data_IF_982799942256
#
_entry.id   IF_982799942256
#
_cell.length_a   1.000
_cell.length_b   1.000
_cell.length_c   1.000
_cell.angle_alpha   90.00
_cell.angle_beta   90.00
_cell.angle_gamma   90.00
#
_symmetry.space_group_name_H-M   'P 1'
#
loop_
_entity.id
_entity.type
_entity.pdbx_description
1 polymer ?
#
# COMPACT_ATOMS: atom_id res chain seq x y z
N UNK A 1 -38.27 -0.36 -17.50
CA UNK A 1 -39.34 0.48 -17.53
C UNK A 1 -39.75 0.66 -16.06
N UNK A 2 -39.86 1.66 -15.43
CA UNK A 2 -39.90 2.10 -14.57
C UNK A 2 -41.82 1.47 -13.96
N UNK A 3 -41.58 0.60 -12.55
CA UNK A 3 -42.68 0.52 -11.92
C UNK A 3 -44.24 1.45 -11.58
N UNK A 4 -45.15 0.76 -11.93
CA UNK A 4 -46.09 1.64 -11.48
C UNK A 4 -46.17 2.30 -9.98
N UNK A 5 -46.99 2.94 -9.81
CA UNK A 5 -47.36 3.91 -8.40
C UNK A 5 -47.89 2.58 -7.90
N UNK A 6 -49.07 1.99 -7.96
CA UNK A 6 -49.48 0.70 -7.09
C UNK A 6 -48.49 -0.29 -6.96
N UNK A 7 -47.58 -0.27 -7.88
CA UNK A 7 -46.54 -1.61 -7.83
C UNK A 7 -45.62 -0.88 -6.58
N UNK A 8 -45.05 0.66 -6.76
CA UNK A 8 -44.62 0.85 -5.80
C UNK A 8 -44.55 1.04 -4.39
N UNK A 9 -46.17 1.13 -4.23
CA UNK A 9 -47.06 1.03 -2.65
C UNK A 9 -47.05 -0.38 -2.75
N UNK A 10 -47.46 -1.29 -3.16
CA UNK A 10 -47.18 -2.46 -2.66
C UNK A 10 -45.39 -3.00 -2.17
N UNK A 11 -44.51 -2.68 -2.52
CA UNK A 11 -42.93 -3.07 -2.54
C UNK A 11 -42.90 -2.02 -1.44
N UNK A 12 -42.90 -0.95 -0.98
CA UNK A 12 -42.47 -0.09 0.29
C UNK A 12 -43.33 -0.75 1.54
N UNK A 13 -44.00 -1.38 1.54
CA UNK A 13 -45.16 -2.05 2.67
C UNK A 13 -44.62 -3.02 3.11
N UNK A 14 -43.79 -4.10 2.04
CA UNK A 14 -43.05 -5.66 2.41
C UNK A 14 -42.48 -5.01 3.66
N UNK A 15 -42.52 -5.96 4.75
CA UNK A 15 -41.59 -6.47 4.97
C UNK A 15 -40.21 -7.34 5.09
N UNK A 16 -38.95 -6.95 5.97
CA UNK A 16 -37.32 -7.34 5.30
C UNK A 16 -37.09 -7.81 6.92
N UNK A 17 -37.22 -9.19 7.02
CA UNK A 17 -35.97 -9.53 8.69
C UNK A 17 -34.91 -9.79 8.44
N UNK A 18 -34.01 -9.65 9.68
CA UNK A 18 -32.41 -9.40 9.50
C UNK A 18 -30.98 -10.67 8.90
N UNK A 19 -32.59 -11.76 9.13
CA UNK A 19 -31.86 -12.53 8.55
C UNK A 19 -31.80 -13.11 7.42
N UNK A 20 -32.76 -12.54 6.76
CA UNK A 20 -32.97 -12.07 4.84
C UNK A 20 -31.60 -11.25 4.38
N UNK A 21 -31.54 -10.20 5.15
CA UNK A 21 -30.27 -9.26 5.25
C UNK A 21 -28.73 -10.09 5.66
N UNK A 22 -27.79 -10.16 4.75
CA UNK A 22 -26.26 -10.80 4.57
C UNK A 22 -25.53 -9.92 5.38
N UNK A 23 -25.63 -8.79 5.32
CA UNK A 23 -24.97 -7.97 5.79
C UNK A 23 -24.73 -7.44 7.62
N UNK A 24 -23.60 -7.89 7.95
CA UNK A 24 -23.60 -7.74 9.62
C UNK A 24 -24.00 -6.55 10.23
N UNK A 25 -24.07 -5.58 10.02
CA UNK A 25 -24.25 -4.13 10.20
C UNK A 25 -25.33 -3.87 10.06
N UNK A 26 -26.47 -3.63 9.04
CA UNK A 26 -27.41 -3.98 8.94
C UNK A 26 -28.23 -4.76 9.31
N UNK A 27 -27.84 -5.85 9.19
CA UNK A 27 -28.53 -7.06 10.02
C UNK A 27 -28.50 -7.07 11.68
N UNK A 28 -27.76 -6.30 12.13
CA UNK A 28 -27.64 -6.23 13.60
C UNK A 28 -28.40 -4.76 13.94
N UNK A 29 -28.40 -4.18 12.99
CA UNK A 29 -29.69 -3.24 13.15
C UNK A 29 -31.18 -2.87 13.66
N UNK A 30 -31.23 -4.10 12.34
CA UNK A 30 -32.79 -4.25 12.25
C UNK A 30 -32.62 -5.69 13.21
N UNK A 31 -32.23 -6.60 13.85
CA UNK A 31 -32.07 -7.03 14.78
C UNK A 31 -32.93 -6.40 16.09
N UNK A 32 -31.86 -5.34 16.20
CA UNK A 32 -31.82 -4.59 17.71
C UNK A 32 -33.53 -2.71 17.80
N UNK A 33 -33.11 -2.65 16.22
CA UNK A 33 -34.46 -1.66 16.27
C UNK A 33 -35.95 -2.06 15.52
N UNK A 34 -36.10 -3.37 15.15
CA UNK A 34 -36.85 -3.80 14.25
C UNK A 34 -37.99 -4.15 14.54
N UNK A 35 -39.15 -4.39 14.38
CA UNK A 35 -40.61 -4.72 14.86
C UNK A 35 -40.59 -6.00 14.39
N UNK A 36 -41.61 -6.91 15.76
CA UNK A 36 -41.44 -8.20 15.18
C UNK A 36 -42.67 -8.15 14.01
N UNK A 37 -42.20 -8.63 13.31
CA UNK A 37 -43.30 -8.75 11.77
C UNK A 37 -43.12 -10.48 10.86
N UNK A 38 -44.41 -10.88 10.74
CA UNK A 38 -44.15 -11.61 9.21
C UNK A 38 -43.01 -10.88 8.22
N UNK A 39 -42.18 -11.65 7.51
CA UNK A 39 -41.06 -11.36 6.43
C UNK A 39 -41.42 -11.80 5.68
N UNK A 40 -41.69 -10.76 4.46
CA UNK A 40 -42.37 -11.52 3.50
C UNK A 40 -41.69 -12.15 2.57
N UNK A 41 -40.39 -12.14 2.64
CA UNK A 41 -39.25 -13.32 1.33
C UNK A 41 -39.04 -14.38 2.34
N UNK A 42 -39.11 -14.65 3.40
CA UNK A 42 -38.72 -16.22 4.33
C UNK A 42 -40.39 -16.81 4.96
N UNK A 43 -41.10 -15.59 5.23
CA UNK A 43 -42.49 -16.20 6.03
C UNK A 43 -42.14 -16.27 7.37
N UNK A 44 -40.68 -16.17 8.07
CA UNK A 44 -40.73 -16.22 9.55
C UNK A 44 -41.51 -15.05 10.34
N UNK A 45 -41.59 -15.03 11.43
CA UNK A 45 -41.89 -14.06 11.92
C UNK A 45 -40.59 -13.56 12.72
N UNK A 46 -40.12 -12.48 12.55
CA UNK A 46 -38.83 -12.18 13.29
C UNK A 46 -39.14 -10.53 13.58
N UNK A 47 -37.78 -10.13 13.71
CA UNK A 47 -37.65 -8.33 13.97
C UNK A 47 -37.43 -8.15 12.28
N UNK A 48 -38.61 -7.41 11.76
CA UNK A 48 -38.32 -6.71 10.48
C UNK A 48 -38.59 -5.06 10.46
N UNK A 49 -37.87 -4.77 9.27
CA UNK A 49 -37.73 -3.21 9.13
C UNK A 49 -39.03 -3.33 7.88
N UNK A 50 -39.56 -2.09 7.25
CA UNK A 50 -40.14 -1.88 6.13
C UNK A 50 -38.94 -1.91 4.86
N UNK A 51 -39.35 -2.70 3.56
CA UNK A 51 -38.49 -2.45 2.13
C UNK A 51 -38.37 -1.06 2.34
N UNK A 52 -39.04 0.03 2.16
CA UNK A 52 -38.59 1.70 2.01
C UNK A 52 -37.93 2.02 3.24
N UNK A 53 -37.96 1.32 4.38
CA UNK A 53 -36.85 1.44 5.34
C UNK A 53 -35.62 1.24 4.95
N UNK A 54 -35.05 0.04 4.39
CA UNK A 54 -33.96 -0.85 3.75
C UNK A 54 -33.48 0.32 2.65
N UNK A 55 -34.30 0.40 1.55
CA UNK A 55 -34.13 1.49 0.39
C UNK A 55 -33.52 2.63 0.91
N UNK A 56 -33.87 3.12 1.99
CA UNK A 56 -33.42 4.55 2.77
C UNK A 56 -32.03 4.25 3.07
N UNK A 57 -31.93 3.26 3.48
CA UNK A 57 -30.21 3.16 4.18
C UNK A 57 -29.55 2.40 3.10
N UNK A 58 -29.88 1.83 2.12
CA UNK A 58 -28.89 1.62 0.97
C UNK A 58 -28.64 2.45 0.08
N UNK A 59 -29.53 3.75 -0.43
CA UNK A 59 -29.39 5.25 -1.08
C UNK A 59 -28.47 6.14 -0.20
N UNK A 60 -28.44 6.15 1.31
CA UNK A 60 -27.29 6.62 2.10
C UNK A 60 -26.76 6.17 1.93
N UNK A 61 -25.88 4.91 1.76
CA UNK A 61 -24.97 4.69 1.86
C UNK A 61 -23.86 4.53 0.13
N UNK A 62 -25.50 4.19 -0.74
CA UNK A 62 -24.61 4.92 -2.57
C UNK A 62 -24.43 6.30 -2.44
N UNK A 63 -24.80 7.34 -1.99
CA UNK A 63 -24.81 8.59 -1.65
C UNK A 63 -23.19 8.89 -1.60
N UNK A 64 -22.89 8.22 -0.06
CA UNK A 64 -21.59 8.41 0.37
C UNK A 64 -20.66 7.84 0.06
N UNK A 65 -20.71 6.07 -0.60
CA UNK A 65 -19.43 5.27 -1.12
C UNK A 65 -19.57 4.50 -2.36
N UNK A 66 -20.93 5.11 -3.05
CA UNK A 66 -20.66 4.48 -4.56
C UNK A 66 -20.81 5.85 -5.33
N UNK A 67 -19.83 5.51 -6.74
CA UNK A 67 -20.59 6.57 -7.75
C UNK A 67 -20.75 5.86 -8.75
N UNK A 68 -21.72 6.50 -9.94
CA UNK A 68 -22.48 5.81 -10.85
C UNK A 68 -20.91 6.36 -12.16
N UNK A 69 -20.41 5.05 -12.69
CA UNK A 69 -19.47 5.21 -13.75
C UNK A 69 -19.84 5.82 -15.24
N UNK A 70 -19.40 6.32 -16.16
CA UNK A 70 -19.78 6.97 -17.36
C UNK A 70 -20.39 5.90 -18.13
N UNK A 71 -21.98 6.38 -19.00
CA UNK A 71 -22.01 5.33 -19.70
C UNK A 71 -21.38 5.47 -21.12
N UNK A 72 -20.36 6.33 -21.53
CA UNK A 72 -20.07 6.67 -22.68
C UNK A 72 -18.40 6.49 -22.24
N UNK A 73 -17.34 6.42 -23.33
CA UNK A 73 -16.48 6.27 -23.17
C UNK A 73 -15.41 7.33 -23.27
N UNK A 74 -14.55 8.23 -22.33
CA UNK A 74 -13.55 9.63 -22.48
C UNK A 74 -13.48 9.47 -23.71
N UNK A 75 -12.80 11.04 -24.14
CA UNK A 75 -12.51 11.57 -25.44
C UNK A 75 -11.14 10.11 -25.55
N UNK A 76 -10.21 10.08 -24.76
CA UNK A 76 -9.23 9.47 -24.36
C UNK A 76 -9.18 7.73 -25.14
N UNK A 77 -10.20 7.67 -24.47
CA UNK A 77 -10.30 5.58 -24.95
C UNK A 77 -11.42 5.72 -26.04
N UNK A 78 -11.81 6.63 -26.66
CA UNK A 78 -12.86 6.93 -27.76
C UNK A 78 -11.63 6.61 -28.94
N UNK A 79 -10.26 7.94 -28.87
CA UNK A 79 -8.89 7.64 -29.74
C UNK A 79 -8.76 6.32 -29.93
N UNK A 80 -8.25 5.19 -28.47
CA UNK A 80 -7.40 4.05 -28.52
C UNK A 80 -8.55 3.16 -29.08
N UNK A 81 -9.90 3.25 -29.12
CA UNK A 81 -10.85 1.72 -29.93
C UNK A 81 -10.89 2.66 -31.08
N UNK A 82 -10.37 3.72 -31.56
CA UNK A 82 -10.25 3.66 -33.18
C UNK A 82 -8.91 3.86 -33.19
N UNK A 83 -8.01 3.46 -32.85
CA UNK A 83 -6.79 3.00 -33.21
C UNK A 83 -6.28 1.64 -33.87
N UNK A 84 -5.74 1.61 -35.28
CA UNK A 84 -5.71 0.14 -35.35
C UNK A 84 -4.81 -0.47 -35.13
N UNK A 85 -3.83 -0.06 -34.61
CA UNK A 85 -2.98 -0.11 -34.13
C UNK A 85 -2.46 -0.93 -32.09
N UNK A 86 -4.14 -0.26 -31.35
CA UNK A 86 -4.05 -0.93 -30.13
C UNK A 86 -5.37 -1.83 -30.33
N UNK A 87 -5.65 -3.19 -29.44
CA UNK A 87 -6.11 -3.98 -28.71
C UNK A 87 -7.14 -3.00 -27.94
N UNK A 88 -7.77 -2.47 -28.27
CA UNK A 88 -8.89 -1.57 -26.69
C UNK A 88 -10.01 -1.87 -27.35
N UNK A 89 -10.89 -2.40 -26.19
CA UNK A 89 -12.21 -2.51 -26.44
C UNK A 89 -12.74 -1.90 -25.34
N UNK A 90 -13.43 -0.55 -24.99
CA UNK A 90 -14.13 -0.03 -24.35
C UNK A 90 -15.26 -0.88 -23.48
N UNK A 91 -15.00 -0.69 -22.15
CA UNK A 91 -16.52 -1.91 -21.34
C UNK A 91 -16.75 -0.82 -20.33
N UNK A 92 -18.21 -0.82 -20.09
CA UNK A 92 -18.28 0.22 -18.73
C UNK A 92 -17.57 -0.46 -17.54
N UNK A 93 -17.11 0.13 -16.56
CA UNK A 93 -16.49 -0.08 -15.07
C UNK A 93 -17.72 0.09 -14.48
N UNK A 94 -17.91 -0.37 -13.36
CA UNK A 94 -18.72 -0.59 -11.92
C UNK A 94 -19.51 -1.94 -12.66
N UNK A 95 -20.50 -2.11 -11.63
CA UNK A 95 -21.79 -3.11 -11.40
C UNK A 95 -23.10 -2.65 -11.35
N UNK A 96 -23.74 -3.19 -12.74
CA UNK A 96 -25.71 -2.60 -12.54
C UNK A 96 -25.74 -2.64 -11.46
N UNK A 97 -26.93 -1.18 -11.27
CA UNK A 97 -27.59 -0.97 -9.91
C UNK A 97 -27.86 -2.17 -9.22
N UNK A 98 -28.45 -2.91 -9.60
CA UNK A 98 -29.20 -4.64 -8.67
C UNK A 98 -28.13 -5.05 -8.36
N UNK A 99 -27.33 -5.56 -8.99
CA UNK A 99 -26.30 -6.22 -8.34
C UNK A 99 -25.11 -5.21 -7.50
N UNK A 100 -24.63 -4.04 -7.88
CA UNK A 100 -24.08 -3.21 -6.68
C UNK A 100 -25.26 -3.14 -5.50
N UNK A 101 -26.32 -3.29 -5.32
CA UNK A 101 -27.29 -3.31 -4.00
C UNK A 101 -26.88 -4.24 -3.36
N UNK A 102 -27.41 -5.41 -4.23
CA UNK A 102 -27.48 -6.76 -4.00
C UNK A 102 -25.86 -7.18 -3.02
N UNK A 103 -24.46 -7.00 -3.38
CA UNK A 103 -23.37 -7.36 -3.37
C UNK A 103 -23.33 -5.94 -1.70
N UNK A 104 -23.51 -5.03 -1.51
CA UNK A 104 -23.30 -4.35 -0.86
C UNK A 104 -23.95 -4.21 0.54
N UNK A 105 -25.39 -4.79 0.43
CA UNK A 105 -26.31 -5.56 1.54
C UNK A 105 -26.19 -6.79 1.76
N UNK A 106 -25.45 -7.49 0.77
CA UNK A 106 -25.37 -9.18 0.61
C UNK A 106 -26.91 -9.70 0.67
N UNK A 107 -27.58 -9.42 -0.05
CA UNK A 107 -28.92 -9.29 -0.71
C UNK A 107 -29.14 -10.70 -1.14
N UNK A 108 -30.09 -11.15 -1.21
CA UNK A 108 -30.88 -12.22 -2.29
C UNK A 108 -31.12 -11.34 -3.76
N UNK A 109 -30.81 -12.41 -4.54
CA UNK A 109 -31.14 -11.00 -6.29
C UNK A 109 -32.58 -10.37 -6.15
N UNK A 110 -33.71 -11.73 -5.32
CA UNK A 110 -35.03 -10.88 -5.46
C UNK A 110 -35.25 -9.65 -4.45
N UNK A 111 -34.98 -9.59 -3.81
CA UNK A 111 -34.50 -8.54 -2.41
C UNK A 111 -34.16 -7.43 -2.94
N UNK A 112 -32.78 -7.61 -4.04
CA UNK A 112 -31.83 -6.59 -4.16
C UNK A 112 -32.48 -5.52 -5.59
N UNK A 113 -33.26 -6.21 -6.19
CA UNK A 113 -34.43 -6.09 -7.26
C UNK A 113 -35.60 -5.14 -6.95
N UNK A 114 -36.26 -6.08 -5.86
CA UNK A 114 -37.42 -5.38 -5.16
C UNK A 114 -36.75 -3.66 -4.87
N UNK A 115 -35.33 -3.63 -4.04
CA UNK A 115 -34.79 -2.26 -3.22
C UNK A 115 -34.77 -1.44 -4.41
N UNK A 116 -33.60 -2.06 -5.52
CA UNK A 116 -33.52 -1.07 -7.29
C UNK A 116 -34.89 -0.61 -7.77
N UNK A 117 -36.04 -1.39 -7.63
CA UNK A 117 -37.59 -0.88 -8.42
C UNK A 117 -37.93 0.51 -7.54
N UNK A 118 -37.72 0.42 -5.97
CA UNK A 118 -38.09 1.21 -5.34
C UNK A 118 -37.20 2.27 -5.63
N UNK A 119 -35.87 2.63 -5.29
CA UNK A 119 -34.94 3.43 -5.72
C UNK A 119 -35.33 3.96 -6.93
N UNK A 120 -35.02 3.29 -8.28
CA UNK A 120 -35.35 3.80 -9.97
C UNK A 120 -36.77 4.65 -9.79
N UNK A 121 -37.75 4.27 -9.03
CA UNK A 121 -38.85 5.28 -8.77
C UNK A 121 -38.79 6.36 -8.11
N UNK A 122 -38.00 6.32 -7.58
CA UNK A 122 -37.89 7.82 -6.59
C UNK A 122 -37.26 8.69 -7.15
N UNK A 123 -35.53 7.76 -8.09
CA UNK A 123 -34.75 9.01 -8.95
C UNK A 123 -35.08 8.94 -10.11
N UNK A 124 -36.91 8.55 -10.67
CA UNK A 124 -37.19 8.87 -11.84
C UNK A 124 -36.84 10.52 -12.30
N UNK A 125 -36.22 10.78 -12.77
CA UNK A 125 -36.26 12.74 -13.66
C UNK A 125 -36.75 12.09 -14.55
N UNK A 126 -37.84 12.96 -15.15
CA UNK A 126 -38.66 13.14 -16.05
C UNK A 126 -37.77 13.84 -17.82
N UNK A 127 -37.29 15.20 -17.01
CA UNK A 127 -36.45 15.88 -17.81
C UNK A 127 -35.13 14.85 -18.72
N UNK A 128 -34.69 14.45 -17.86
CA UNK A 128 -33.52 13.42 -18.32
C UNK A 128 -33.50 12.16 -18.56
N UNK A 129 -35.03 11.74 -18.53
CA UNK A 129 -35.36 10.28 -19.40
C UNK A 129 -35.40 11.42 -20.83
N UNK A 130 -36.18 11.75 -20.75
CA UNK A 130 -36.92 12.81 -22.12
C UNK A 130 -35.23 13.15 -22.78
N UNK A 131 -34.23 14.00 -22.06
CA UNK A 131 -33.00 14.16 -22.58
C UNK A 131 -32.50 12.67 -23.21
N UNK A 132 -32.60 11.78 -22.43
CA UNK A 132 -32.18 10.39 -22.78
C UNK A 132 -30.78 10.46 -22.31
N UNK A 133 -30.55 10.90 -20.57
CA UNK A 133 -29.66 11.10 -19.81
C UNK A 133 -29.98 10.33 -18.67
N UNK A 134 -29.14 9.31 -18.10
CA UNK A 134 -29.40 8.61 -17.03
C UNK A 134 -29.57 8.57 -16.23
N UNK A 135 -30.39 8.54 -15.13
CA UNK A 135 -31.21 8.52 -14.01
C UNK A 135 -30.32 7.88 -12.91
N UNK A 136 -30.34 8.38 -11.39
CA UNK A 136 -30.16 7.35 -10.72
C UNK A 136 -30.92 6.48 -10.22
N UNK A 137 -29.78 5.63 -9.67
CA UNK A 137 -30.40 3.97 -9.54
C UNK A 137 -31.45 3.10 -10.95
N UNK A 138 -30.94 3.93 -12.19
CA UNK A 138 -31.49 3.35 -13.02
C UNK A 138 -31.38 1.54 -13.61
N UNK A 139 -31.68 0.61 -13.83
CA UNK A 139 -31.86 -0.45 -14.08
C UNK A 139 -30.43 -0.33 -15.00
N UNK A 140 -29.85 -0.03 -15.52
CA UNK A 140 -29.04 -0.04 -16.38
C UNK A 140 -27.41 0.67 -15.90
N UNK A 141 -28.15 1.60 -14.70
CA UNK A 141 -26.82 2.26 -14.45
C UNK A 141 -25.73 1.57 -13.88
N UNK A 142 -24.58 1.80 -13.88
CA UNK A 142 -23.77 1.24 -13.50
C UNK A 142 -22.76 2.00 -12.18
N UNK A 143 -22.58 1.13 -11.24
CA UNK A 143 -21.93 1.53 -9.58
C UNK A 143 -20.77 1.21 -9.17
N UNK A 144 -19.71 1.92 -9.10
CA UNK A 144 -18.73 1.70 -8.60
C UNK A 144 -18.60 1.90 -7.14
N UNK A 145 -17.67 1.22 -6.12
CA UNK A 145 -17.53 1.47 -5.08
C UNK A 145 -16.42 3.20 -5.03
N UNK A 146 -16.87 3.87 -4.53
CA UNK A 146 -15.97 4.96 -3.95
C UNK A 146 -14.90 4.19 -3.06
N UNK A 147 -13.58 3.84 -3.65
CA UNK A 147 -12.26 4.11 -2.78
C UNK A 147 -12.15 5.13 -2.24
N UNK A 148 -12.23 5.16 -0.95
CA UNK A 148 -11.50 6.53 -0.32
C UNK A 148 -10.34 7.07 -1.32
N UNK A 149 -10.57 7.88 -1.59
CA UNK A 149 -9.95 8.89 -2.65
C UNK A 149 -8.74 8.53 -2.32
N UNK A 150 -7.61 7.19 -2.36
CA UNK A 150 -5.88 6.95 -2.42
C UNK A 150 -5.93 8.12 -2.80
N UNK A 151 -5.56 9.24 -2.82
CA UNK A 151 -5.48 10.50 -4.39
C UNK A 151 -4.55 10.87 -2.91
N UNK A 152 -4.98 11.34 -1.53
CA UNK A 152 -3.83 11.13 -1.10
C UNK A 152 -2.61 10.35 -0.42
N UNK A 153 -3.25 9.00 -0.53
CA UNK A 153 -2.60 7.76 -0.13
C UNK A 153 -1.11 7.63 -1.15
N UNK A 154 -2.02 7.50 -2.26
CA UNK A 154 -1.04 7.06 -3.86
C UNK A 154 -0.40 8.53 -3.92
N UNK A 155 -0.40 9.81 -3.86
CA UNK A 155 0.09 11.03 -3.85
C UNK A 155 1.58 10.91 -2.59
N UNK A 156 1.23 10.68 -1.04
CA UNK A 156 1.95 10.35 -0.23
C UNK A 156 2.57 9.07 -0.65
N UNK A 157 1.96 8.10 -0.98
CA UNK A 157 2.90 6.77 -1.56
C UNK A 157 3.76 6.69 -2.76
N UNK A 158 3.50 7.84 -3.93
CA UNK A 158 3.93 8.22 -5.00
C UNK A 158 4.86 9.05 -4.24
N UNK A 159 4.88 9.65 -3.40
CA UNK A 159 5.99 11.21 -3.12
C UNK A 159 6.70 9.92 -2.23
N UNK A 160 6.01 8.86 -1.56
CA UNK A 160 7.19 8.47 -0.69
C UNK A 160 7.69 7.55 -1.30
N UNK A 161 7.26 7.04 -2.39
CA UNK A 161 8.01 5.97 -3.70
C UNK A 161 9.41 6.63 -4.01
N UNK A 162 8.92 8.04 -4.40
CA UNK A 162 9.51 9.18 -5.50
C UNK A 162 10.47 9.59 -4.25
N UNK A 163 10.19 10.06 -2.70
CA UNK A 163 11.31 10.27 -1.82
C UNK A 163 12.10 9.05 -1.84
N UNK A 164 11.87 7.88 -2.00
CA UNK A 164 12.83 6.71 -1.43
C UNK A 164 13.53 6.01 -3.05
N UNK A 165 12.90 6.34 -4.06
CA UNK A 165 13.70 6.41 -5.80
C UNK A 165 14.47 7.59 -5.64
N UNK A 166 14.18 8.96 -5.45
CA UNK A 166 15.05 10.26 -6.11
C UNK A 166 15.67 10.90 -4.59
N UNK A 167 15.12 10.26 -3.55
CA UNK A 167 15.69 11.12 -2.20
C UNK A 167 16.25 10.29 -1.28
N UNK A 168 16.42 8.70 -1.21
CA UNK A 168 17.33 7.90 -0.60
C UNK A 168 18.82 8.27 -0.69
N UNK A 169 19.04 9.37 -0.34
CA UNK A 169 20.40 10.58 -0.22
C UNK A 169 20.07 11.51 0.67
N UNK A 170 19.59 11.74 1.50
CA UNK A 170 19.18 12.81 2.60
C UNK A 170 18.46 12.67 3.85
N UNK A 171 18.52 12.07 4.84
CA UNK A 171 17.16 11.65 5.78
C UNK A 171 16.35 12.89 5.93
N UNK A 172 15.28 12.46 5.72
CA UNK A 172 14.27 13.74 5.51
C UNK A 172 14.12 13.94 7.27
N UNK A 173 13.71 14.80 7.87
CA UNK A 173 14.12 15.06 9.57
C UNK A 173 12.51 14.51 10.04
N UNK A 174 11.48 14.07 9.07
CA UNK A 174 10.44 13.53 9.84
C UNK A 174 10.37 11.71 9.81
N UNK A 175 11.27 11.72 9.05
CA UNK A 175 12.01 9.78 9.11
C UNK A 175 12.75 9.98 10.15
N UNK A 176 14.06 10.82 10.31
CA UNK A 176 14.46 10.97 11.49
C UNK A 176 14.05 11.62 12.52
N UNK A 177 12.93 12.07 12.57
CA UNK A 177 12.21 12.45 14.27
C UNK A 177 11.37 10.55 14.61
N UNK A 178 10.71 10.01 13.42
CA UNK A 178 10.27 8.56 13.70
C UNK A 178 11.29 7.30 14.29
N UNK A 179 12.05 7.58 13.28
CA UNK A 179 13.37 6.29 13.69
C UNK A 179 14.46 6.98 15.03
N UNK A 180 14.28 8.68 15.32
CA UNK A 180 14.92 9.11 16.56
C UNK A 180 13.68 8.17 17.99
N UNK A 181 12.43 8.57 17.80
CA UNK A 181 11.66 8.01 18.86
C UNK A 181 12.38 6.51 18.97
N UNK A 182 11.88 5.88 17.49
CA UNK A 182 12.69 3.93 17.89
C UNK A 182 14.02 4.26 18.36
N UNK A 183 14.92 4.87 18.31
CA UNK A 183 16.18 4.54 18.66
C UNK A 183 16.67 5.73 20.03
N UNK A 184 15.68 6.37 20.19
CA UNK A 184 16.35 7.12 21.37
C UNK A 184 16.73 6.31 22.85
N UNK A 185 16.35 5.84 22.86
CA UNK A 185 17.11 4.82 24.11
C UNK A 185 17.87 3.63 23.72
N UNK A 186 18.92 3.12 22.38
CA UNK A 186 19.71 2.13 21.64
C UNK A 186 20.71 2.26 22.94
N UNK A 187 21.02 3.62 23.12
CA UNK A 187 22.30 3.82 23.84
C UNK A 187 21.87 3.43 25.56
N UNK A 188 20.89 3.33 25.68
CA UNK A 188 20.29 3.13 26.71
C UNK A 188 19.94 1.24 26.96
N UNK A 189 19.62 0.60 25.88
CA UNK A 189 19.86 -0.58 25.79
C UNK A 189 20.91 -1.76 26.09
N UNK A 190 21.11 -2.24 27.07
CA UNK A 190 21.98 -3.27 27.69
C UNK A 190 21.39 -4.43 27.12
N UNK A 191 22.25 -5.03 26.70
CA UNK A 191 22.59 -6.38 26.43
C UNK A 191 21.94 -7.08 27.92
N UNK A 192 21.56 -8.71 28.07
CA UNK A 192 21.25 -9.13 29.03
C UNK A 192 22.84 -9.56 30.05
N UNK A 193 23.96 -9.43 29.11
CA UNK A 193 24.84 -9.35 30.32
C UNK A 193 25.11 -7.75 30.32
N UNK A 194 24.48 -6.98 30.08
CA UNK A 194 25.16 -5.58 30.70
C UNK A 194 25.86 -4.75 29.82
N UNK A 195 26.44 -5.44 28.63
CA UNK A 195 26.68 -4.44 27.75
C UNK A 195 26.13 -4.03 26.70
N UNK A 196 26.71 -2.99 26.20
CA UNK A 196 26.10 -1.20 25.48
C UNK A 196 25.75 -1.44 23.71
N UNK A 197 25.23 -1.75 23.26
CA UNK A 197 25.02 -1.66 21.74
C UNK A 197 26.08 -1.41 20.74
N UNK A 198 26.12 0.25 21.17
CA UNK A 198 27.01 1.14 21.18
C UNK A 198 28.73 0.82 21.16
N UNK A 199 29.47 0.81 20.64
CA UNK A 199 30.94 0.87 20.49
C UNK A 199 31.23 2.32 19.83
N UNK A 200 32.39 2.91 20.80
CA UNK A 200 33.37 4.10 20.53
C UNK A 200 34.33 4.22 19.98
N UNK A 201 34.51 4.58 18.30
CA UNK A 201 35.11 4.60 17.27
C UNK A 201 36.31 5.48 17.72
N UNK A 202 37.47 5.46 17.20
CA UNK A 202 38.07 6.78 17.21
C UNK A 202 39.48 6.97 17.43
N UNK A 203 40.15 8.04 18.00
CA UNK A 203 41.46 8.77 18.94
C UNK A 203 41.00 7.87 20.06
N UNK A 204 42.08 7.16 20.92
CA UNK A 204 41.81 7.34 22.03
C UNK A 204 41.17 5.79 22.74
N UNK A 205 40.03 5.05 21.65
CA UNK A 205 39.30 4.03 21.58
C UNK A 205 39.96 2.65 21.21
N UNK A 206 39.44 1.62 21.62
CA UNK A 206 39.85 0.35 21.32
C UNK A 206 39.55 -0.25 19.82
N UNK A 207 39.17 0.95 18.99
CA UNK A 207 38.77 0.66 17.49
C UNK A 207 39.44 2.39 16.89
N UNK A 208 40.58 2.44 16.80
CA UNK A 208 41.68 3.36 16.36
C UNK A 208 41.21 3.51 14.89
N UNK A 209 41.68 2.28 14.19
CA UNK A 209 41.96 2.23 13.12
C UNK A 209 41.58 0.69 11.78
N UNK A 210 40.47 0.74 10.55
CA UNK A 210 40.42 0.17 10.28
C UNK A 210 40.64 -0.05 8.46
N UNK A 211 40.77 -1.38 7.86
CA UNK A 211 41.52 -2.31 7.04
C UNK A 211 40.27 -2.28 5.95
N UNK A 212 40.82 -2.27 4.71
CA UNK A 212 40.04 -2.56 3.09
C UNK A 212 40.62 -2.80 2.81
N UNK A 213 40.55 -3.97 1.96
CA UNK A 213 41.14 -4.73 0.95
C UNK A 213 40.24 -5.03 -0.48
N UNK A 214 40.93 -4.88 -1.27
CA UNK A 214 40.11 -4.58 -3.09
C UNK A 214 40.98 -5.47 -3.84
N UNK A 215 40.03 -6.58 -4.57
CA UNK A 215 41.20 -7.87 -5.36
C UNK A 215 41.27 -6.76 -6.67
N UNK A 216 42.68 -7.57 -7.13
CA UNK A 216 42.53 -6.91 -8.48
C UNK A 216 42.96 -8.32 -9.33
N UNK A 217 42.84 -8.15 -10.57
CA UNK A 217 43.35 -9.44 -11.32
C UNK A 217 44.02 -8.86 -12.32
N UNK A 218 44.51 -7.45 -12.54
CA UNK A 218 45.74 -7.38 -13.29
C UNK A 218 46.71 -6.30 -12.86
N UNK A 219 47.76 -6.33 -13.30
CA UNK A 219 48.72 -5.49 -12.50
C UNK A 219 48.75 -4.05 -12.75
N UNK A 220 48.20 -3.74 -14.03
CA UNK A 220 48.04 -1.68 -13.98
C UNK A 220 46.84 -1.39 -12.98
N UNK A 221 45.87 -1.69 -12.88
CA UNK A 221 44.67 -1.54 -11.56
C UNK A 221 45.59 -1.65 -10.11
N UNK A 222 46.14 -2.48 -10.26
CA UNK A 222 46.93 -2.37 -8.59
C UNK A 222 48.05 -1.34 -8.56
N UNK A 223 48.73 -1.32 -9.71
CA UNK A 223 49.76 -0.25 -9.46
C UNK A 223 49.23 1.24 -9.69
N UNK A 224 48.04 1.78 -10.05
CA UNK A 224 46.93 2.86 -10.00
C UNK A 224 47.02 2.69 -8.65
N UNK A 225 46.29 1.48 -7.84
CA UNK A 225 45.43 1.81 -6.44
C UNK A 225 46.55 2.01 -5.53
N UNK A 226 48.35 1.34 -5.70
CA UNK A 226 49.37 2.24 -5.14
C UNK A 226 49.46 3.08 -5.23
N UNK A 227 49.55 3.99 -6.31
CA UNK A 227 50.01 5.94 -6.12
C UNK A 227 48.61 6.40 -5.63
N UNK A 228 47.28 5.71 -5.84
CA UNK A 228 46.49 6.48 -5.50
C UNK A 228 45.66 6.33 -4.29
N UNK A 229 45.89 5.30 -3.36
CA UNK A 229 45.46 4.83 -2.46
C UNK A 229 43.72 5.31 -1.54
N UNK A 230 44.00 6.55 -1.41
CA UNK A 230 42.94 7.60 -1.42
C UNK A 230 41.80 7.94 -2.09
N UNK A 231 42.08 6.88 -3.35
CA UNK A 231 40.82 7.21 -4.31
C UNK A 231 40.22 6.03 -4.77
N UNK A 232 41.82 4.89 -4.50
CA UNK A 232 41.24 3.53 -5.23
C UNK A 232 40.89 2.71 -4.18
N UNK A 233 41.23 2.73 -2.87
CA UNK A 233 40.85 2.35 -2.34
C UNK A 233 40.05 2.66 -0.87
N UNK A 234 39.23 3.66 -1.05
CA UNK A 234 38.27 4.56 -0.35
C UNK A 234 36.85 4.09 -1.05
N UNK A 235 35.89 4.46 -0.27
CA UNK A 235 34.66 4.26 -0.91
C UNK A 235 34.52 4.65 -2.01
N UNK A 236 33.75 3.35 -2.59
CA UNK A 236 33.44 3.93 -4.35
C UNK A 236 32.72 5.40 -4.15
N UNK A 237 32.69 5.87 -5.27
CA UNK A 237 31.91 7.51 -5.55
C UNK A 237 30.61 6.56 -5.58
N UNK A 238 29.52 7.60 -5.08
CA UNK A 238 28.07 6.76 -5.27
C UNK A 238 27.76 6.25 -6.79
N UNK A 239 27.98 6.93 -8.01
CA UNK A 239 27.94 6.40 -9.22
C UNK A 239 28.31 4.99 -9.65
N UNK A 240 29.30 4.19 -8.63
CA UNK A 240 29.86 3.50 -8.70
C UNK A 240 30.29 2.35 -8.09
N UNK A 241 28.92 2.36 -6.71
CA UNK A 241 28.69 2.09 -5.64
C UNK A 241 27.63 0.78 -6.02
N UNK A 242 28.23 -0.16 -6.08
CA UNK A 242 27.68 -1.24 -6.35
C UNK A 242 26.75 -1.55 -4.93
N UNK A 243 25.63 -2.87 -4.91
CA UNK A 243 24.73 -2.82 -3.80
C UNK A 243 25.92 -4.36 -3.29
N UNK A 244 25.59 -3.63 -2.02
CA UNK A 244 26.37 -4.94 -0.83
C UNK A 244 25.33 -5.21 0.43
N UNK A 245 25.78 -5.65 0.92
CA UNK A 245 25.04 -6.39 2.63
C UNK A 245 24.57 -5.76 3.59
N UNK A 246 24.94 -4.23 3.24
CA UNK A 246 24.28 -3.17 4.30
C UNK A 246 24.24 -2.01 3.19
N UNK A 247 24.10 -1.64 2.21
CA UNK A 247 23.69 -0.40 1.03
C UNK A 247 23.57 -1.18 -0.03
N UNK A 248 22.21 -0.30 -0.90
CA UNK A 248 22.03 -0.39 -1.86
C UNK A 248 22.74 0.11 -2.78
N UNK A 249 22.56 -0.21 -4.43
CA UNK A 249 23.08 -0.15 -5.44
C UNK A 249 23.28 1.60 -5.76
N UNK A 250 24.13 2.52 -5.67
CA UNK A 250 24.41 3.97 -5.82
C UNK A 250 24.57 4.76 -3.75
N UNK A 251 24.27 3.94 -3.26
CA UNK A 251 24.74 4.51 -1.62
C UNK A 251 26.42 4.18 -1.52
N UNK A 252 26.91 4.92 -1.31
CA UNK A 252 28.28 4.70 -1.43
C UNK A 252 28.60 4.27 0.38
N UNK A 253 29.35 3.33 0.71
CA UNK A 253 29.62 3.00 2.09
C UNK A 253 30.91 2.11 2.15
N UNK A 254 31.44 2.99 3.34
CA UNK A 254 32.96 2.47 3.98
C UNK A 254 32.85 0.84 4.44
N UNK A 255 33.12 -0.22 3.62
CA UNK A 255 33.31 -1.76 4.21
C UNK A 255 34.51 -1.35 4.15
N UNK A 256 34.98 -1.87 6.54
CA UNK A 256 36.40 -1.90 6.58
C UNK A 256 36.16 -3.11 7.60
N UNK A 257 37.08 -3.58 7.85
CA UNK A 257 37.55 -4.49 9.41
C UNK A 257 38.05 -3.99 10.31
N UNK A 258 38.24 -4.39 11.54
CA UNK A 258 39.46 -3.80 12.43
C UNK A 258 40.49 -5.00 12.45
N UNK A 259 40.79 -5.99 10.98
CA UNK A 259 42.34 -6.45 11.45
C UNK A 259 42.46 -6.89 9.81
N UNK A 260 43.32 -6.93 9.32
CA UNK A 260 43.80 -6.75 7.73
C UNK A 260 43.56 -8.34 7.21
N UNK A 261 43.53 -9.46 8.50
CA UNK A 261 43.23 -10.83 8.07
C UNK A 261 41.65 -11.24 7.86
N UNK A 262 40.84 -10.22 8.60
CA UNK A 262 39.65 -10.47 8.63
C UNK A 262 39.02 -9.62 7.08
N UNK A 263 39.53 -8.66 6.43
CA UNK A 263 39.21 -7.85 5.48
C UNK A 263 39.62 -8.43 4.03
N UNK A 264 40.76 -9.84 4.35
CA UNK A 264 41.29 -10.41 3.49
C UNK A 264 40.30 -11.68 3.46
N UNK A 265 39.63 -12.29 4.36
CA UNK A 265 38.54 -12.96 4.37
C UNK A 265 37.29 -12.96 3.74
N UNK A 266 37.07 -11.43 4.26
CA UNK A 266 35.75 -11.06 3.32
C UNK A 266 35.87 -10.80 1.81
N UNK A 267 36.83 -10.40 1.41
CA UNK A 267 36.68 -10.36 -0.11
C UNK A 267 36.94 -11.44 -1.10
N UNK A 268 37.63 -12.53 -0.26
CA UNK A 268 37.18 -13.99 -0.62
C UNK A 268 38.18 -14.05 -2.19
N UNK A 269 39.23 -13.27 -2.19
CA UNK A 269 40.12 -12.96 -3.45
C UNK A 269 40.10 -14.28 -4.51
N UNK A 270 40.04 -15.09 -5.61
CA UNK A 270 40.01 -16.38 -6.38
C UNK A 270 41.57 -16.42 -6.56
N UNK A 271 41.99 -17.87 -6.76
CA UNK A 271 43.43 -17.91 -7.05
C UNK A 271 43.76 -17.31 -7.98
N UNK A 272 45.32 -17.01 -7.87
CA UNK A 272 46.03 -16.36 -8.58
C UNK A 272 45.55 -14.55 -9.00
N UNK A 273 44.87 -14.14 -8.15
CA UNK A 273 44.09 -12.40 -8.11
C UNK A 273 45.29 -12.13 -7.02
N UNK A 274 45.58 -10.69 -6.88
CA UNK A 274 46.44 -9.42 -5.77
C UNK A 274 45.63 -8.75 -5.04
N UNK A 275 45.61 -8.71 -3.81
CA UNK A 275 44.69 -7.80 -3.39
C UNK A 275 45.69 -6.64 -2.93
N UNK A 276 45.27 -5.48 -2.77
CA UNK A 276 45.67 -4.39 -2.15
C UNK A 276 45.29 -4.02 -1.09
N UNK A 277 45.89 -3.90 0.48
CA UNK A 277 45.38 -3.51 1.40
C UNK A 277 45.94 -1.76 2.05
N UNK A 278 44.50 -1.56 2.63
CA UNK A 278 44.73 -0.18 2.87
C UNK A 278 44.01 0.03 4.63
N UNK A 279 44.93 0.86 5.16
CA UNK A 279 44.82 1.10 6.51
C UNK A 279 44.37 2.45 6.62
N UNK A 280 43.37 2.94 7.41
CA UNK A 280 42.79 3.74 7.23
C UNK A 280 42.40 4.02 8.81
N UNK A 281 43.07 5.23 9.40
CA UNK A 281 42.97 6.02 10.40
C UNK A 281 41.93 6.96 11.06
N UNK A 282 41.19 6.63 12.16
CA UNK A 282 39.91 7.20 12.42
C UNK A 282 39.98 8.59 13.01
N UNK A 283 40.18 9.34 12.79
CA UNK A 283 40.49 11.13 12.85
C UNK A 283 39.76 11.86 13.64
N UNK A 284 38.53 10.82 13.77
CA UNK A 284 37.01 11.42 14.13
C UNK A 284 36.44 10.95 14.97
N UNK A 285 35.76 10.90 16.21
CA UNK A 285 35.22 9.95 17.23
C UNK A 285 33.49 10.04 16.59
N UNK A 286 33.58 8.32 16.52
CA UNK A 286 32.41 7.82 15.30
C UNK A 286 31.52 6.34 16.34
N UNK A 287 30.58 6.76 16.43
CA UNK A 287 29.62 5.55 17.30
C UNK A 287 29.38 4.55 16.50
N UNK A 288 30.04 3.47 16.21
CA UNK A 288 29.54 2.23 15.52
C UNK A 288 28.71 1.24 16.49
N UNK A 289 27.10 0.80 15.18
CA UNK A 289 26.57 -0.50 15.96
C UNK A 289 27.25 -1.59 16.47
N UNK A 290 27.34 -2.16 17.21
CA UNK A 290 27.71 -3.60 17.24
C UNK A 290 26.85 -4.88 17.10
N UNK A 291 26.47 -5.85 15.89
CA UNK A 291 25.92 -6.71 15.74
C UNK A 291 26.41 -8.08 16.41
N UNK A 292 27.70 -8.30 16.66
CA UNK A 292 28.04 -9.79 17.42
C UNK A 292 27.28 -10.37 18.43
N UNK A 293 26.28 -9.88 18.85
CA UNK A 293 25.16 -10.43 19.87
C UNK A 293 24.27 -11.96 19.51
N UNK A 294 24.18 -12.76 19.76
CA UNK A 294 24.29 -14.15 18.73
C UNK A 294 22.36 -14.52 18.93
N UNK A 295 21.77 -13.76 19.42
CA UNK A 295 20.41 -13.80 20.05
C UNK A 295 19.73 -13.25 18.80
N UNK A 296 19.43 -12.13 17.88
CA UNK A 296 19.08 -12.11 16.83
C UNK A 296 18.34 -12.91 15.81
N UNK A 297 17.89 -14.24 16.36
CA UNK A 297 17.36 -14.89 15.19
C UNK A 297 15.60 -14.35 15.10
N UNK A 298 15.52 -13.36 13.59
CA UNK A 298 14.22 -13.07 13.29
C UNK A 298 13.87 -14.30 12.52
N UNK A 299 13.26 -15.33 13.56
CA UNK A 299 11.81 -16.08 12.98
C UNK A 299 10.94 -15.22 11.86
N UNK A 300 10.97 -15.57 10.35
CA UNK A 300 9.91 -15.68 9.58
C UNK A 300 8.44 -15.34 10.19
N UNK A 301 7.96 -14.16 10.04
CA UNK A 301 6.69 -14.02 9.16
C UNK A 301 6.62 -13.00 7.84
#
# INVERSE_FOLDING_TARGET
>A
MTISFDEHEGLTQRDICFECIGDSYLSGIVEKDGQNAECFYCNEEQACISLEELADRVEGAFETHFARTADEPNSFEYAMQNDPEINYEWYREGRETGYAIMDAASLREEIAMDVRDILEFRHEDWDSAAAGMECDFAAEAHYEEIMPEDHEWHEQWNEFEKLIKTEARFFSRTAAAHLGKLFDHIDQMRTRDGETLVVDAGPGTAISELYRGRVFQSEAPLLKAMKRPDLELAAPPAWAAGAGRMNARGISVFYGATSPEIALAEVRPPVGSRVAMARFEIIRPLKLLDRDYPEFCALTW
#
